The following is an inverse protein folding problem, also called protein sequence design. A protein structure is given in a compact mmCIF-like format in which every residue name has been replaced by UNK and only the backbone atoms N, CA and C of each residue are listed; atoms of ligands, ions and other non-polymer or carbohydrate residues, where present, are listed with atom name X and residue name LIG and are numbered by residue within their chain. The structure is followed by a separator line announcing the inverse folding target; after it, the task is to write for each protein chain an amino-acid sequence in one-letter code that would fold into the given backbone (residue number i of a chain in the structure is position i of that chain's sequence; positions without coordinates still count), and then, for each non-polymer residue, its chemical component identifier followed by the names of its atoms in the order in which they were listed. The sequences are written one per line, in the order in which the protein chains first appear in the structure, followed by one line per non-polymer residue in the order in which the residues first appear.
data_IF_625536028965
#
_entry.id   IF_625536028965
#
_cell.length_a   1.000
_cell.length_b   1.000
_cell.length_c   1.000
_cell.angle_alpha   90.00
_cell.angle_beta   90.00
_cell.angle_gamma   90.00
#
_symmetry.space_group_name_H-M   'P 1'
#
loop_
_entity.id
_entity.type
_entity.pdbx_description
1 polymer ?
#
# COMPACT_ATOMS: atom_id res chain seq x y z
N UNK A 1 0.80 4.68 -15.37
CA UNK A 1 0.61 3.47 -14.53
C UNK A 1 -0.27 3.92 -13.52
N UNK A 2 -1.54 5.19 -13.63
CA UNK A 2 -2.50 4.82 -12.97
C UNK A 2 -3.46 4.17 -13.07
N UNK A 3 -3.93 3.58 -13.88
CA UNK A 3 -4.58 2.26 -13.94
C UNK A 3 -4.75 1.34 -13.21
N UNK A 4 -3.30 0.83 -13.09
CA UNK A 4 -3.10 -0.04 -12.53
C UNK A 4 -3.53 -0.04 -10.84
N UNK A 5 -2.92 0.94 -10.55
CA UNK A 5 -2.70 1.96 -8.69
C UNK A 5 -4.22 1.74 -8.73
N UNK A 6 -5.04 2.75 -9.32
CA UNK A 6 -6.33 2.95 -9.21
C UNK A 6 -7.41 1.38 -8.95
N UNK A 7 -7.17 0.23 -9.91
CA UNK A 7 -7.60 -1.22 -9.20
C UNK A 7 -7.46 -1.82 -8.21
N UNK A 8 -6.13 -1.07 -7.70
CA UNK A 8 -5.13 -1.54 -6.64
C UNK A 8 -6.13 -1.18 -5.27
N UNK A 9 -6.77 0.27 -5.31
CA UNK A 9 -7.16 1.28 -4.75
C UNK A 9 -8.95 0.38 -4.30
N UNK A 10 -9.41 0.55 -5.59
CA UNK A 10 -10.40 -0.11 -5.46
C UNK A 10 -10.74 -1.40 -5.23
N UNK A 11 -10.03 -2.30 -5.65
CA UNK A 11 -9.98 -3.47 -4.32
C UNK A 11 -10.02 -3.27 -2.97
N UNK A 12 -9.08 -2.39 -2.62
CA UNK A 12 -8.65 -2.68 -1.45
C UNK A 12 -9.85 -1.99 -0.42
N UNK A 13 -10.90 -0.44 -1.11
CA UNK A 13 -12.16 0.22 -0.87
C UNK A 13 -12.77 -0.94 -0.44
N UNK A 14 -12.78 -1.78 -1.46
CA UNK A 14 -14.27 -2.79 -1.62
C UNK A 14 -13.92 -4.19 -0.67
N UNK A 15 -12.73 -4.10 -0.08
CA UNK A 15 -12.71 -5.06 1.33
C UNK A 15 -13.33 -4.21 2.00
N UNK A 16 -13.39 -2.61 2.35
CA UNK A 16 -14.03 -2.38 3.31
C UNK A 16 -12.65 -1.83 4.15
N UNK A 17 -11.26 -1.32 3.47
CA UNK A 17 -10.22 -0.97 3.93
C UNK A 17 -10.13 0.65 3.21
N UNK A 18 -9.79 1.67 4.54
CA UNK A 18 -9.70 3.06 4.11
C UNK A 18 -8.37 2.80 3.24
N UNK A 19 -8.22 3.65 1.94
CA UNK A 19 -6.90 3.51 1.21
C UNK A 19 -7.29 5.01 0.57
N UNK A 20 -6.01 5.71 0.27
CA UNK A 20 -5.94 6.61 -0.36
C UNK A 20 -4.50 6.52 -1.17
N UNK A 21 -4.89 6.97 -2.63
CA UNK A 21 -3.65 6.94 -3.56
C UNK A 21 -3.42 8.46 -3.80
N UNK A 22 -1.69 8.58 -3.47
CA UNK A 22 -0.51 9.74 -4.10
C UNK A 22 -0.47 9.87 -5.49
N UNK A 23 -0.98 10.51 -6.14
CA UNK A 23 -0.92 10.38 -7.65
C UNK A 23 0.54 11.74 -8.14
N UNK A 24 0.83 12.24 -7.12
CA UNK A 24 1.93 13.56 -7.51
C UNK A 24 3.02 13.05 -8.22
N UNK A 25 3.31 13.77 -8.94
CA UNK A 25 5.03 13.68 -9.39
C UNK A 25 6.56 14.05 -8.58
N UNK A 26 5.99 13.86 -7.76
CA UNK A 26 7.00 13.75 -6.77
C UNK A 26 7.83 12.17 -6.36
N UNK A 27 9.05 12.62 -6.19
CA UNK A 27 9.88 11.17 -5.41
C UNK A 27 9.16 10.19 -4.17
N UNK A 28 9.05 8.85 -5.01
CA UNK A 28 8.97 7.70 -3.94
C UNK A 28 9.05 8.09 -2.37
N UNK A 29 10.42 8.99 -1.85
CA UNK A 29 11.09 9.27 -0.88
C UNK A 29 9.87 10.07 -0.30
N UNK A 30 9.67 11.13 -0.89
CA UNK A 30 9.31 12.65 -0.33
C UNK A 30 7.74 11.75 0.31
N UNK A 31 6.72 11.10 -0.83
CA UNK A 31 5.61 10.34 -0.53
C UNK A 31 5.70 9.58 0.95
N UNK A 32 6.51 8.68 0.71
CA UNK A 32 6.63 7.52 1.80
C UNK A 32 7.22 8.46 3.12
N UNK A 33 7.98 9.83 3.02
CA UNK A 33 8.41 10.49 4.70
C UNK A 33 7.32 11.68 4.59
N UNK A 34 6.55 11.82 3.65
CA UNK A 34 4.87 12.80 4.44
C UNK A 34 4.25 11.42 4.88
N UNK A 35 3.83 10.43 4.21
CA UNK A 35 2.40 9.28 4.22
C UNK A 35 3.52 8.78 6.39
N UNK A 36 5.07 8.24 6.25
CA UNK A 36 5.14 8.45 8.05
C UNK A 36 5.16 9.40 8.50
N UNK A 37 4.90 10.75 8.34
CA UNK A 37 4.59 11.88 8.98
C UNK A 37 3.39 12.19 9.77
N UNK A 38 2.35 11.41 8.48
CA UNK A 38 0.68 11.62 8.72
C UNK A 38 0.12 9.93 9.82
N UNK A 39 1.43 9.45 10.13
CA UNK A 39 1.30 8.10 10.77
C UNK A 39 0.68 7.19 10.32
N UNK A 40 0.49 7.14 9.02
CA UNK A 40 -0.20 6.02 7.98
C UNK A 40 0.51 4.53 8.60
N UNK A 41 -0.29 3.81 8.78
CA UNK A 41 0.47 1.96 9.45
C UNK A 41 0.84 1.84 7.90
N UNK A 42 0.38 1.60 6.86
CA UNK A 42 0.78 1.04 6.12
C UNK A 42 0.72 2.20 4.64
N UNK A 43 2.06 1.85 4.37
CA UNK A 43 2.73 2.58 3.16
C UNK A 43 2.83 1.59 1.68
N UNK A 44 1.71 1.70 0.44
CA UNK A 44 2.00 0.73 -0.67
C UNK A 44 2.51 1.49 -1.85
N UNK A 45 3.84 1.02 -2.48
CA UNK A 45 4.13 1.40 -3.67
C UNK A 45 4.47 0.74 -4.40
N UNK A 46 4.22 1.29 -5.52
CA UNK A 46 3.57 0.53 -7.27
C UNK A 46 4.53 1.15 -7.81
N UNK A 47 5.65 0.39 -8.61
CA UNK A 47 6.57 0.71 -9.06
C UNK A 47 6.16 0.18 -10.64
N UNK A 48 7.18 0.40 -11.73
CA UNK A 48 6.88 -0.47 -12.55
C UNK A 48 7.62 -2.10 -12.91
N UNK A 49 8.93 -2.54 -12.20
CA UNK A 49 8.53 -3.51 -11.80
C UNK A 49 7.43 -4.67 -11.13
N UNK A 50 6.96 -3.79 -10.20
CA UNK A 50 6.10 -4.40 -9.11
C UNK A 50 4.62 -4.52 -10.37
N UNK A 51 4.19 -3.70 -10.86
CA UNK A 51 3.24 -3.56 -11.95
C UNK A 51 3.48 -4.57 -12.99
N UNK A 52 4.37 -4.87 -13.60
CA UNK A 52 5.36 -6.07 -14.50
C UNK A 52 5.39 -7.91 -13.52
N UNK A 53 5.32 -7.78 -12.76
CA UNK A 53 5.15 -9.07 -11.34
C UNK A 53 3.98 -8.86 -11.21
N UNK A 54 2.99 -8.14 -11.09
CA UNK A 54 1.56 -7.95 -10.08
C UNK A 54 1.62 -7.96 -8.69
N UNK A 55 2.73 -7.85 -8.52
CA UNK A 55 3.09 -7.13 -6.75
C UNK A 55 3.04 -5.93 -6.23
N UNK A 56 3.20 -6.29 -5.33
CA UNK A 56 3.23 -4.57 -3.89
C UNK A 56 4.67 -4.64 -3.52
N UNK A 57 4.92 -3.35 -3.15
CA UNK A 57 5.80 -3.31 -2.22
C UNK A 57 4.80 -2.40 -0.83
N UNK A 58 5.16 -3.06 0.10
CA UNK A 58 4.12 -2.36 1.39
C UNK A 58 5.32 -2.37 2.29
N UNK A 59 5.05 -0.71 3.21
CA UNK A 59 6.13 -0.46 3.95
C UNK A 59 5.10 -0.43 4.99
N UNK A 60 5.31 -1.50 6.44
CA UNK A 60 4.90 -0.48 7.36
C UNK A 60 5.67 0.09 8.29
N UNK A 61 4.43 1.09 9.22
CA UNK A 61 5.06 2.13 9.90
C UNK A 61 6.14 0.98 10.96
N UNK A 62 7.38 1.58 11.02
CA UNK A 62 8.53 1.29 12.37
C UNK A 62 8.73 -0.36 11.87
N UNK A 63 8.39 -0.71 10.24
CA UNK A 63 9.13 -2.09 10.41
C UNK A 63 9.44 -1.81 8.90
N UNK A 64 10.54 -3.15 8.40
CA UNK A 64 11.31 -2.78 7.12
C UNK A 64 10.46 -3.16 5.80
N UNK A 65 10.60 -2.20 4.48
CA UNK A 65 9.66 -2.57 3.57
C UNK A 65 9.69 -3.88 2.88
N UNK A 66 8.45 -4.86 2.76
CA UNK A 66 8.35 -5.98 2.38
C UNK A 66 8.27 -5.56 0.99
N UNK A 67 9.19 -6.57 0.15
CA UNK A 67 8.79 -5.95 -1.82
C UNK A 67 8.47 -7.34 -1.97
N UNK A 68 7.65 -7.09 -3.14
CA UNK A 68 7.19 -8.79 -4.09
C UNK A 68 5.93 -8.73 -3.21
N UNK A 69 5.24 -8.64 -2.08
CA UNK A 69 3.81 -8.74 -1.73
C UNK A 69 2.10 -9.13 -2.90
N UNK A 70 1.83 -10.39 -2.66
CA UNK A 70 0.49 -10.30 -3.76
C UNK A 70 -0.44 -9.48 -3.40
N UNK A 71 -0.89 -9.27 -4.19
CA UNK A 71 -2.47 -8.08 -3.86
C UNK A 71 -3.37 -8.81 -2.74
N UNK A 72 -4.08 -10.18 -2.89
CA UNK A 72 -4.50 -10.94 -2.02
C UNK A 72 -4.30 -11.51 -0.89
N UNK A 73 -2.65 -11.47 -0.76
CA UNK A 73 -2.15 -12.07 0.23
C UNK A 73 -2.13 -10.20 1.41
N UNK A 74 -2.15 -9.67 0.75
CA UNK A 74 -1.91 -8.13 1.67
C UNK A 74 -2.94 -7.58 1.86
N UNK A 75 -4.55 -7.64 1.36
CA UNK A 75 -5.70 -8.02 1.48
C UNK A 75 -6.30 -9.04 3.18
N UNK A 76 -5.70 -9.67 2.96
CA UNK A 76 -5.96 -10.81 4.01
C UNK A 76 -5.16 -10.49 5.14
N UNK A 77 -3.75 -10.05 5.31
CA UNK A 77 -3.32 -9.41 6.17
C UNK A 77 -3.54 -8.33 6.89
N UNK A 78 -3.80 -7.17 5.50
CA UNK A 78 -4.32 -5.86 6.43
C UNK A 78 -6.03 -6.19 6.90
N UNK A 79 -6.57 -6.98 6.26
CA UNK A 79 -7.83 -7.15 6.80
C UNK A 79 -7.65 -8.35 8.51
N UNK A 80 -6.64 -9.13 8.78
CA UNK A 80 -6.59 -9.92 9.91
C UNK A 80 -6.44 -9.07 10.94
N UNK A 81 -5.18 -7.44 10.64
CA UNK A 81 -5.11 -6.82 11.18
C UNK A 81 -5.57 -6.15 12.06
N UNK A 82 -6.83 -5.49 11.09
CA UNK A 82 -8.49 -4.73 11.51
C UNK A 82 -9.26 -5.45 12.04
N UNK A 83 -9.16 -6.68 12.04
CA UNK A 83 -9.92 -7.41 12.98
C UNK A 83 -9.44 -7.66 14.33
N UNK A 84 -8.13 -7.94 14.25
CA UNK A 84 -7.32 -8.15 15.86
C UNK A 84 -7.70 -6.74 16.46
N UNK A 85 -7.60 -5.75 15.63
CA UNK A 85 -7.69 -4.31 16.43
C UNK A 85 -6.15 -3.74 16.79
N UNK A 86 -5.55 -4.51 16.39
CA UNK A 86 -3.70 -4.01 16.65
C UNK A 86 -3.38 -2.94 15.50
N UNK A 87 -3.83 -1.36 15.85
CA UNK A 87 -3.26 -0.87 15.50
C UNK A 87 -2.09 0.23 16.33
#
# INVERSE_FOLDING_TARGET
MEKYTRTIEQKIRAAGIRVEGDYRSETVQSKVRDAEKQKVPYIIVIGGKEKANKTLAVRPRGSKPNFGVKMPDFLKRVKNEIKNRTI
#
